data_IF_981290948794
#
_entry.id   IF_981290948794
#
_cell.length_a   1.000
_cell.length_b   1.000
_cell.length_c   1.000
_cell.angle_alpha   90.00
_cell.angle_beta   90.00
_cell.angle_gamma   90.00
#
_symmetry.space_group_name_H-M   'P 1'
#
loop_
_entity.id
_entity.type
_entity.pdbx_description
1 polymer ?
#
# COMPACT_ATOMS: atom_id res chain seq x y z
N UNK A 1 -4.68 31.01 6.60
CA UNK A 1 -3.54 30.70 7.35
C UNK A 1 -2.81 29.17 6.66
N UNK A 2 -2.01 29.54 5.85
CA UNK A 2 -1.18 27.70 5.55
C UNK A 2 -0.20 27.70 6.67
N UNK A 3 0.08 26.73 7.41
CA UNK A 3 0.69 26.13 8.50
C UNK A 3 1.10 24.61 8.09
N UNK A 4 2.03 23.79 8.70
CA UNK A 4 2.69 22.72 8.39
C UNK A 4 1.58 21.84 8.84
N UNK A 5 1.35 20.73 8.13
CA UNK A 5 0.51 19.49 8.69
C UNK A 5 1.27 18.75 9.51
N UNK A 6 0.81 19.00 11.22
CA UNK A 6 1.32 18.05 11.92
C UNK A 6 0.53 16.80 12.37
N UNK A 7 -0.61 17.14 12.31
CA UNK A 7 -1.61 16.01 13.34
C UNK A 7 -2.50 15.80 12.18
N UNK A 8 -3.93 14.38 12.53
CA UNK A 8 -4.83 14.16 11.75
C UNK A 8 -5.67 15.25 11.47
N UNK A 9 -6.16 16.14 13.03
CA UNK A 9 -6.69 17.09 12.70
C UNK A 9 -6.17 18.10 11.85
N UNK A 10 -4.92 18.95 11.72
CA UNK A 10 -4.25 19.45 10.56
C UNK A 10 -4.50 18.58 9.32
N UNK A 11 -4.59 17.76 9.12
CA UNK A 11 -4.52 16.93 7.57
C UNK A 11 -5.64 16.99 7.24
N UNK A 12 -6.96 16.69 8.20
CA UNK A 12 -8.25 16.51 7.57
C UNK A 12 -9.15 18.28 7.68
N UNK A 13 -8.56 19.15 8.06
CA UNK A 13 -8.73 20.71 7.95
C UNK A 13 -7.74 20.89 6.82
N UNK A 14 -6.96 20.67 5.87
CA UNK A 14 -6.29 20.98 4.70
C UNK A 14 -6.64 20.25 3.72
N UNK A 15 -7.32 19.20 3.78
CA UNK A 15 -8.09 18.62 3.09
C UNK A 15 -9.60 19.37 2.69
N UNK A 16 -10.37 19.87 3.72
CA UNK A 16 -11.32 20.77 3.49
C UNK A 16 -11.04 21.88 2.84
N UNK A 17 -10.33 22.50 3.46
CA UNK A 17 -9.71 24.06 2.54
C UNK A 17 -9.59 23.28 1.54
N UNK A 18 -8.58 22.37 0.80
CA UNK A 18 -8.35 22.15 -1.13
C UNK A 18 -10.06 21.84 -1.38
N UNK A 19 -10.73 21.59 -1.10
CA UNK A 19 -12.33 21.35 -1.48
C UNK A 19 -12.64 22.41 -1.80
N UNK A 20 -12.53 23.67 -0.65
CA UNK A 20 -13.22 24.64 -0.90
C UNK A 20 -12.65 25.41 -1.76
N UNK A 21 -10.87 25.84 -2.33
CA UNK A 21 -10.92 26.47 -3.02
C UNK A 21 -9.96 25.39 -4.67
N UNK A 22 -11.04 24.20 -5.01
CA UNK A 22 -11.01 23.70 -5.93
C UNK A 22 -11.79 24.55 -6.93
N UNK A 23 -10.70 24.29 -7.80
CA UNK A 23 -11.33 24.77 -9.67
C UNK A 23 -10.84 26.91 -9.03
N UNK A 24 -9.88 26.97 -7.76
CA UNK A 24 -9.24 27.84 -8.34
C UNK A 24 -8.37 28.54 -9.30
N UNK A 25 -8.42 29.24 -10.19
CA UNK A 25 -7.57 29.92 -11.30
C UNK A 25 -6.03 29.96 -10.97
N UNK A 26 -5.05 29.36 -11.68
CA UNK A 26 -3.84 29.25 -11.79
C UNK A 26 -2.91 30.91 -11.74
N UNK A 27 -2.15 31.36 -11.31
CA UNK A 27 -1.67 32.78 -10.51
C UNK A 27 -2.57 33.78 -10.10
N UNK A 28 -3.86 33.23 -9.20
CA UNK A 28 -4.87 34.10 -8.27
C UNK A 28 -3.62 33.51 -7.24
N UNK A 29 -4.63 34.73 -6.00
CA UNK A 29 -4.26 34.06 -4.51
C UNK A 29 -4.49 32.56 -4.24
N UNK A 30 -5.96 32.17 -4.21
CA UNK A 30 -6.25 31.09 -3.99
C UNK A 30 -5.92 29.84 -4.72
N UNK A 31 -5.32 30.36 -5.77
CA UNK A 31 -4.88 29.19 -7.00
C UNK A 31 -3.82 28.63 -6.11
N UNK A 32 -2.87 29.96 -5.90
CA UNK A 32 -1.47 29.26 -5.22
C UNK A 32 -1.79 28.59 -3.73
N UNK A 33 -2.45 29.25 -3.02
CA UNK A 33 -3.06 29.03 -1.93
C UNK A 33 -3.40 27.24 -1.95
N UNK A 34 -4.16 26.72 -2.94
CA UNK A 34 -4.22 25.36 -3.22
C UNK A 34 -3.27 25.06 -3.64
N UNK A 35 -2.07 25.34 -4.45
CA UNK A 35 -1.24 24.63 -5.29
C UNK A 35 0.06 24.50 -3.71
N UNK A 36 0.23 25.26 -2.49
CA UNK A 36 0.64 24.97 -1.73
C UNK A 36 0.22 24.16 -0.54
N UNK A 37 -0.95 24.06 -0.54
CA UNK A 37 -1.62 22.73 0.21
C UNK A 37 -1.46 21.85 -0.11
N UNK A 38 -1.48 21.18 -1.72
CA UNK A 38 -1.60 20.25 -2.56
C UNK A 38 0.04 19.68 -2.38
N UNK A 39 0.73 20.28 -1.89
CA UNK A 39 2.36 20.00 -1.30
C UNK A 39 2.21 19.59 -0.48
N UNK A 40 2.12 20.15 0.88
CA UNK A 40 1.50 19.92 2.23
C UNK A 40 0.86 18.65 2.46
N UNK A 41 0.35 18.14 1.49
CA UNK A 41 -1.16 17.25 2.10
C UNK A 41 -0.20 16.04 1.61
N UNK A 42 0.50 16.39 0.33
CA UNK A 42 1.31 15.31 -0.22
C UNK A 42 2.51 14.64 0.56
N UNK A 43 3.18 15.56 0.90
CA UNK A 43 4.49 15.41 1.76
C UNK A 43 4.10 14.66 3.39
N UNK A 44 3.03 15.16 3.34
CA UNK A 44 2.00 14.43 5.29
C UNK A 44 1.57 12.83 4.84
N UNK A 45 1.15 12.80 3.61
CA UNK A 45 0.62 11.59 3.38
C UNK A 45 1.60 10.37 3.23
N UNK A 46 2.57 10.97 2.33
CA UNK A 46 4.13 10.32 1.98
C UNK A 46 4.84 9.85 3.78
N UNK A 47 4.47 10.33 4.27
CA UNK A 47 5.45 10.52 5.74
C UNK A 47 4.09 9.51 6.53
N UNK A 48 3.05 9.65 6.27
CA UNK A 48 1.92 9.42 7.35
C UNK A 48 1.25 8.35 7.19
N UNK A 49 0.94 8.50 5.75
CA UNK A 49 -0.31 7.70 5.40
C UNK A 49 0.43 7.32 3.99
N UNK A 50 1.80 6.86 4.21
CA UNK A 50 2.71 6.15 3.30
C UNK A 50 1.78 5.15 2.56
N UNK A 51 1.28 5.18 1.24
CA UNK A 51 0.26 4.18 0.49
C UNK A 51 1.20 2.86 1.15
N UNK A 52 0.10 1.94 1.87
CA UNK A 52 0.29 0.87 2.07
C UNK A 52 1.07 0.04 1.53
N UNK A 53 2.40 -0.25 1.39
CA UNK A 53 3.26 -0.69 0.69
C UNK A 53 2.12 -2.61 0.45
N UNK A 54 1.66 -3.08 -0.90
CA UNK A 54 0.58 -4.07 -0.54
C UNK A 54 1.23 -5.35 0.56
N UNK A 55 0.09 -5.68 1.12
CA UNK A 55 1.07 -6.42 2.36
C UNK A 55 0.69 -7.77 1.19
N UNK A 56 1.86 -8.52 1.57
CA UNK A 56 2.04 -9.89 0.47
C UNK A 56 1.25 -10.97 0.76
N UNK A 57 1.00 -10.96 1.86
CA UNK A 57 -0.38 -12.29 2.40
C UNK A 57 -1.57 -11.88 1.87
N UNK A 58 -1.90 -10.22 2.00
CA UNK A 58 -3.47 -10.15 1.89
C UNK A 58 -4.04 -10.00 0.16
N UNK A 59 -2.36 -9.82 -0.39
CA UNK A 59 -2.49 -9.81 -2.17
C UNK A 59 -2.77 -11.55 -2.10
N UNK A 60 -1.71 -12.17 -1.71
CA UNK A 60 -2.05 -13.48 -1.46
C UNK A 60 -3.49 -14.46 -0.94
N UNK A 61 -3.83 -13.75 0.30
CA UNK A 61 -4.97 -14.46 0.73
C UNK A 61 -6.07 -13.86 -0.62
N UNK A 62 -6.04 -12.06 -0.94
CA UNK A 62 -7.37 -11.94 -1.95
C UNK A 62 -7.16 -13.08 -3.63
N UNK A 63 -6.20 -13.43 -3.93
CA UNK A 63 -6.06 -13.97 -5.43
C UNK A 63 -6.44 -15.26 -4.89
N UNK A 64 -6.48 -16.33 -3.44
CA UNK A 64 -6.51 -17.22 -3.40
C UNK A 64 -8.61 -17.59 -3.41
N UNK A 65 -9.26 -16.53 -3.04
CA UNK A 65 -10.11 -15.92 -2.85
C UNK A 65 -10.91 -16.03 -4.31
N UNK A 66 -10.43 -15.28 -4.71
CA UNK A 66 -10.93 -15.09 -6.42
C UNK A 66 -10.85 -16.53 -7.12
N UNK A 67 -9.68 -16.80 -7.13
CA UNK A 67 -9.15 -18.18 -7.73
C UNK A 67 -9.93 -19.35 -7.02
N UNK A 68 -10.81 -19.22 -5.93
CA UNK A 68 -11.12 -20.70 -5.02
C UNK A 68 -10.23 -21.40 -4.79
N UNK A 69 -9.05 -20.98 -4.52
CA UNK A 69 -7.69 -22.12 -4.36
C UNK A 69 -7.79 -22.18 -2.55
N UNK A 70 -7.16 -23.62 -1.97
CA UNK A 70 -7.36 -23.55 -0.93
C UNK A 70 -5.94 -23.61 -0.47
N UNK A 71 -5.36 -24.15 0.92
CA UNK A 71 -3.80 -23.94 1.58
C UNK A 71 -3.22 -25.04 1.15
N UNK A 72 -4.49 -26.44 0.78
CA UNK A 72 -3.35 -27.37 0.09
C UNK A 72 -3.06 -27.27 -1.22
N UNK A 73 -4.05 -25.84 -2.04
CA UNK A 73 -3.36 -25.70 -3.91
C UNK A 73 -2.71 -25.11 -3.58
N UNK A 74 -2.15 -23.91 -2.56
CA UNK A 74 -0.86 -23.11 -2.39
C UNK A 74 0.31 -24.13 -1.41
N UNK A 75 0.33 -24.95 -1.55
CA UNK A 75 1.49 -25.93 -1.43
C UNK A 75 2.81 -26.51 -2.63
N UNK A 76 2.64 -26.12 -4.10
CA UNK A 76 2.80 -26.12 -5.15
C UNK A 76 3.94 -24.74 -5.29
N UNK A 77 3.42 -23.87 -4.74
CA UNK A 77 3.83 -22.63 -5.12
C UNK A 77 4.62 -22.30 -3.64
N UNK A 78 4.20 -22.40 -2.76
CA UNK A 78 4.54 -22.16 -1.43
C UNK A 78 6.13 -23.30 -0.51
N UNK A 79 4.97 -24.38 -0.73
CA UNK A 79 6.03 -25.48 0.05
C UNK A 79 5.11 -26.03 0.98
N UNK A 80 5.61 -26.95 1.86
CA UNK A 80 4.89 -28.10 2.97
C UNK A 80 3.22 -27.02 3.39
N UNK A 81 2.76 -27.74 3.91
CA UNK A 81 1.52 -27.10 4.53
C UNK A 81 1.86 -26.40 6.03
N UNK A 82 3.31 -26.78 6.74
CA UNK A 82 3.17 -25.94 7.60
C UNK A 82 4.00 -24.40 7.02
N UNK A 83 4.88 -24.42 6.06
CA UNK A 83 5.67 -23.49 5.60
C UNK A 83 4.48 -22.23 4.86
N UNK A 84 2.78 -23.02 4.27
CA UNK A 84 2.00 -22.33 3.92
C UNK A 84 1.25 -21.47 5.26
N UNK A 85 1.23 -22.11 6.02
CA UNK A 85 0.73 -21.61 7.59
C UNK A 85 1.52 -20.69 7.94
N UNK A 86 2.77 -20.85 7.96
CA UNK A 86 3.87 -20.21 8.47
C UNK A 86 3.52 -18.29 7.45
N UNK A 87 3.72 -18.83 6.30
CA UNK A 87 3.53 -17.50 5.46
C UNK A 87 2.40 -16.66 5.40
N UNK A 88 1.11 -17.10 5.83
CA UNK A 88 -0.09 -16.78 5.63
C UNK A 88 -0.42 -16.43 7.36
N UNK A 89 0.39 -16.88 8.00
CA UNK A 89 0.18 -16.14 9.25
C UNK A 89 1.40 -14.81 10.28
N UNK A 90 2.20 -14.87 8.56
CA UNK A 90 3.27 -13.73 8.94
C UNK A 90 3.76 -13.91 9.76
N UNK A 91 4.58 -15.09 9.93
CA UNK A 91 5.57 -16.10 10.50
C UNK A 91 6.67 -16.22 9.76
N UNK A 92 6.83 -15.65 8.34
CA UNK A 92 7.97 -16.29 7.92
C UNK A 92 8.03 -15.39 6.73
N UNK A 93 8.81 -14.53 6.44
CA UNK A 93 8.64 -13.73 4.51
C UNK A 93 8.74 -15.04 3.54
N UNK A 94 8.54 -14.20 2.30
CA UNK A 94 8.55 -14.85 1.61
C UNK A 94 10.40 -15.25 0.62
N UNK A 95 9.84 -16.74 0.37
CA UNK A 95 11.59 -16.89 -0.49
C UNK A 95 11.29 -16.55 -2.04
N UNK A 96 12.74 -16.28 -3.05
CA UNK A 96 12.31 -15.83 -4.06
C UNK A 96 11.59 -16.61 -4.93
N UNK A 97 12.03 -18.38 -5.12
CA UNK A 97 11.38 -19.21 -5.28
C UNK A 97 9.70 -18.74 -4.97
N UNK A 98 9.41 -18.71 -3.98
CA UNK A 98 7.82 -18.72 -3.87
C UNK A 98 7.68 -17.42 -4.43
N UNK A 99 8.18 -15.85 -4.33
CA UNK A 99 8.30 -14.60 -5.43
C UNK A 99 7.57 -14.82 -6.74
N UNK A 100 8.55 -15.97 -7.41
CA UNK A 100 8.47 -16.31 -8.96
C UNK A 100 7.23 -17.33 -9.22
N UNK A 101 7.12 -18.16 -8.36
CA UNK A 101 5.59 -19.32 -8.45
C UNK A 101 4.54 -18.46 -8.24
N UNK A 102 4.44 -17.53 -6.96
CA UNK A 102 3.17 -16.76 -6.93
C UNK A 102 2.91 -15.80 -7.75
N UNK A 103 3.77 -15.23 -8.75
CA UNK A 103 3.63 -14.28 -9.86
C UNK A 103 3.09 -14.74 -10.99
N UNK A 104 4.22 -15.63 -11.56
CA UNK A 104 3.68 -16.55 -12.46
C UNK A 104 2.13 -17.63 -12.13
N UNK A 105 2.24 -18.17 -11.40
CA UNK A 105 0.67 -18.79 -11.05
C UNK A 105 -0.29 -18.34 -10.79
N UNK A 106 -0.99 -16.96 -9.93
CA UNK A 106 -1.35 -16.34 -9.10
C UNK A 106 -1.35 -14.58 -9.63
N UNK A 107 -0.45 -14.58 -10.85
CA UNK A 107 -0.37 -13.47 -11.18
C UNK A 107 -0.27 -11.98 -10.39
N UNK A 108 0.11 -12.15 -9.38
CA UNK A 108 0.29 -11.31 -8.63
C UNK A 108 1.61 -10.42 -8.66
N UNK A 109 1.32 -8.81 -8.38
CA UNK A 109 1.87 -8.10 -8.92
C UNK A 109 3.63 -8.24 -8.40
N UNK A 110 5.18 -8.35 -8.97
CA UNK A 110 5.91 -8.26 -7.84
C UNK A 110 6.23 -7.42 -7.00
N UNK A 111 5.73 -6.17 -7.36
CA UNK A 111 5.70 -5.16 -6.00
C UNK A 111 4.67 -5.47 -4.83
N UNK A 112 4.00 -5.80 -4.86
CA UNK A 112 3.03 -6.70 -3.90
C UNK A 112 3.85 -7.40 -3.23
N UNK A 113 4.98 -8.29 -3.75
CA UNK A 113 5.04 -9.61 -3.02
C UNK A 113 6.77 -9.22 -2.19
N UNK A 114 7.23 -8.00 -3.11
CA UNK A 114 8.61 -7.84 -3.16
C UNK A 114 8.93 -7.32 -1.43
N UNK A 115 7.61 -6.36 -1.31
CA UNK A 115 7.76 -5.29 0.03
C UNK A 115 7.91 -5.94 1.55
N UNK A 116 7.70 -7.53 1.08
CA UNK A 116 7.91 -8.73 2.37
C UNK A 116 9.44 -9.08 2.53
N UNK A 117 10.16 -8.45 1.69
CA UNK A 117 11.61 -9.11 1.24
C UNK A 117 12.01 -7.97 2.48
N UNK A 118 11.72 -6.70 2.55
CA UNK A 118 12.19 -5.58 3.36
C UNK A 118 11.99 -5.31 4.39
N UNK A 119 10.54 -5.92 5.03
CA UNK A 119 10.18 -6.03 6.05
C UNK A 119 10.90 -7.01 7.05
N UNK A 120 11.16 -8.44 6.68
CA UNK A 120 11.75 -9.42 7.34
C UNK A 120 13.17 -9.06 7.67
N UNK A 121 13.85 -8.16 7.06
CA UNK A 121 15.58 -7.81 6.98
C UNK A 121 15.69 -7.59 8.56
#
# INVERSE_FOLDING_TARGET
>A
NIHPIKTENDYDAALSEIERLWGSKEGTESGDKLDILLVLVEDYENKNHAIDLPDPVEAIKFRMDQMNLSRKDMEKMIGSRARVSEVLNRRRGLSLNMIRSLHSNLHIPLESLISSAEKSA
#
